data_IF_158483723031
#
_entry.id   IF_158483723031
#
_cell.length_a   1.000
_cell.length_b   1.000
_cell.length_c   1.000
_cell.angle_alpha   90.00
_cell.angle_beta   90.00
_cell.angle_gamma   90.00
#
_symmetry.space_group_name_H-M   'P 1'
#
loop_
_entity.id
_entity.type
_entity.pdbx_description
1 polymer ?
#
# COMPACT_ATOMS: atom_id res chain seq x y z
N UNK A 1 5.68 6.06 2.67
CA UNK A 1 6.70 6.74 2.16
C UNK A 1 6.40 8.10 1.35
N UNK A 2 7.76 8.82 1.00
CA UNK A 2 7.65 10.00 0.62
C UNK A 2 7.73 10.28 -0.99
N UNK A 3 7.38 9.29 -1.71
CA UNK A 3 7.85 8.94 -3.03
C UNK A 3 6.37 8.60 -2.89
N UNK A 4 6.37 9.88 -4.24
CA UNK A 4 5.05 10.12 -5.36
C UNK A 4 4.93 9.17 -6.45
N UNK A 5 5.74 7.81 -6.82
CA UNK A 5 6.01 7.05 -7.87
C UNK A 5 5.09 6.17 -7.50
N UNK A 6 3.81 5.68 -8.77
CA UNK A 6 2.97 5.02 -8.08
C UNK A 6 3.21 3.87 -8.39
N UNK A 7 3.78 3.35 -8.59
CA UNK A 7 4.10 1.60 -9.14
C UNK A 7 5.18 1.16 -7.75
N UNK A 8 5.43 2.39 -7.05
CA UNK A 8 6.44 1.88 -5.74
C UNK A 8 5.30 1.50 -4.72
N UNK A 9 4.27 1.03 -4.57
CA UNK A 9 3.49 0.65 -3.69
C UNK A 9 4.17 -0.11 -2.26
N UNK A 10 3.97 0.16 -1.29
CA UNK A 10 4.01 -0.20 -0.01
C UNK A 10 2.90 -1.54 0.50
N UNK A 11 1.98 -1.95 -0.58
CA UNK A 11 1.69 -3.15 -0.75
C UNK A 11 0.37 -3.04 -2.09
N UNK A 12 -0.05 -4.26 -2.24
CA UNK A 12 -0.89 -4.41 -3.60
C UNK A 12 -1.86 -4.13 -2.82
N UNK A 13 -2.45 -4.48 -1.48
CA UNK A 13 -3.76 -4.23 -0.99
C UNK A 13 -4.25 -3.39 0.01
N UNK A 14 -3.70 -2.64 -0.04
CA UNK A 14 -4.12 -1.28 0.79
C UNK A 14 -3.83 -0.13 -0.38
N UNK A 15 -4.61 0.99 0.25
CA UNK A 15 -5.01 1.77 -0.49
C UNK A 15 -4.09 3.59 0.31
N UNK A 16 -3.77 3.93 -1.05
CA UNK A 16 -2.62 5.04 -0.33
C UNK A 16 -3.97 6.53 0.52
N UNK A 17 -3.40 6.57 2.04
CA UNK A 17 -4.08 7.48 2.57
C UNK A 17 -4.03 8.77 1.79
N UNK A 18 -3.57 9.26 0.85
CA UNK A 18 -3.62 10.78 0.18
C UNK A 18 -4.80 10.78 -0.55
N UNK A 19 -5.32 9.80 -1.14
CA UNK A 19 -6.29 9.85 -1.53
C UNK A 19 -7.69 9.62 -0.70
N UNK A 20 -7.23 9.44 0.74
CA UNK A 20 -8.81 9.79 1.72
C UNK A 20 -9.33 11.71 1.54
N UNK A 21 -10.56 11.41 1.79
CA UNK A 21 -11.34 12.43 1.83
C UNK A 21 -11.77 12.68 3.07
N UNK A 22 -10.23 13.47 4.00
CA UNK A 22 -10.65 13.68 5.26
C UNK A 22 -12.00 14.30 5.37
N UNK A 23 -12.69 15.08 5.14
CA UNK A 23 -13.78 15.84 4.98
C UNK A 23 -14.93 14.80 5.26
N UNK A 24 -15.01 13.74 5.05
CA UNK A 24 -15.66 12.64 5.22
C UNK A 24 -15.88 11.52 6.34
N UNK A 25 -14.67 12.03 7.56
CA UNK A 25 -14.41 11.12 8.79
C UNK A 25 -15.46 11.59 9.36
N UNK A 26 -16.12 10.80 10.28
CA UNK A 26 -16.39 10.80 11.53
C UNK A 26 -15.99 11.77 12.29
N UNK A 27 -17.08 13.15 12.98
CA UNK A 27 -16.33 13.94 13.94
C UNK A 27 -15.31 15.42 12.96
N UNK A 28 -15.42 15.24 11.70
CA UNK A 28 -14.51 16.57 11.08
C UNK A 28 -15.61 17.85 11.25
N UNK A 29 -16.73 17.29 11.07
CA UNK A 29 -17.55 18.86 11.02
C UNK A 29 -17.82 19.12 12.16
N UNK A 30 -17.43 18.67 13.68
CA UNK A 30 -17.80 18.89 14.34
C UNK A 30 -16.06 19.58 15.23
N UNK A 31 -15.08 19.61 14.34
CA UNK A 31 -13.65 19.70 14.88
C UNK A 31 -13.22 21.01 15.34
N UNK A 32 -12.87 21.32 16.32
CA UNK A 32 -12.56 22.66 16.87
C UNK A 32 -11.38 23.29 15.72
N UNK A 33 -10.85 22.75 14.96
CA UNK A 33 -9.56 22.92 14.30
C UNK A 33 -10.36 22.92 12.74
N UNK A 34 -11.59 22.68 12.20
CA UNK A 34 -11.34 22.47 11.73
C UNK A 34 -11.38 23.74 10.27
N UNK A 35 -11.74 24.76 10.57
CA UNK A 35 -11.23 26.17 9.97
C UNK A 35 -9.75 26.49 9.61
N UNK A 36 -9.26 25.86 10.81
CA UNK A 36 -7.61 25.85 10.27
C UNK A 36 -7.41 24.83 9.68
N UNK A 37 -7.81 23.98 9.45
CA UNK A 37 -7.83 22.57 8.29
C UNK A 37 -7.75 23.16 6.83
N UNK A 38 -9.15 23.60 6.65
CA UNK A 38 -9.63 24.81 5.64
C UNK A 38 -9.04 25.24 5.13
N UNK A 39 -8.51 26.45 6.19
CA UNK A 39 -7.70 27.32 5.44
C UNK A 39 -5.95 26.85 4.60
N UNK A 40 -5.34 25.86 5.32
CA UNK A 40 -4.23 24.75 5.43
C UNK A 40 -4.60 24.47 3.83
N UNK A 41 -5.49 23.73 4.11
CA UNK A 41 -5.96 23.19 2.28
C UNK A 41 -6.59 23.99 1.46
N UNK A 42 -6.93 25.11 1.30
CA UNK A 42 -7.09 26.41 0.75
C UNK A 42 -5.70 26.87 -0.24
N UNK A 43 -4.09 26.81 1.11
CA UNK A 43 -3.21 27.58 0.72
C UNK A 43 -2.53 26.59 0.07
N UNK A 44 -2.61 25.25 0.45
CA UNK A 44 -1.92 24.00 -0.20
C UNK A 44 -2.50 23.88 -1.83
N UNK A 45 -3.91 24.32 -2.11
CA UNK A 45 -4.23 23.82 -3.56
C UNK A 45 -4.10 25.30 -4.34
N UNK A 46 -3.90 26.40 -3.71
CA UNK A 46 -3.47 27.68 -4.16
C UNK A 46 -1.84 27.23 -4.83
N UNK A 47 -0.84 26.45 -4.73
CA UNK A 47 0.30 26.18 -4.87
C UNK A 47 0.28 25.65 -6.56
N UNK A 48 0.91 26.05 -7.28
CA UNK A 48 1.55 25.65 -9.01
C UNK A 48 1.48 24.13 -9.02
N UNK A 49 2.39 23.56 -7.96
CA UNK A 49 2.03 22.01 -8.04
C UNK A 49 1.91 21.43 -6.96
N UNK A 50 1.60 20.06 -6.78
CA UNK A 50 0.71 19.46 -5.13
C UNK A 50 1.95 19.49 -4.13
N UNK A 51 2.24 20.26 -3.08
CA UNK A 51 3.11 19.64 -1.72
C UNK A 51 2.86 17.94 -1.54
N UNK A 52 3.00 17.08 -1.55
CA UNK A 52 2.63 15.99 -1.26
C UNK A 52 2.85 15.77 0.27
N UNK A 53 3.90 16.35 0.66
CA UNK A 53 4.33 16.21 2.23
C UNK A 53 3.47 17.24 2.92
N UNK A 54 3.28 17.99 3.07
CA UNK A 54 2.21 18.84 3.72
C UNK A 54 0.84 18.63 3.14
N UNK A 55 0.54 17.91 2.16
CA UNK A 55 -0.96 17.57 2.51
C UNK A 55 -0.80 16.38 3.28
N UNK A 56 0.30 15.49 3.00
CA UNK A 56 0.09 14.13 3.65
C UNK A 56 0.23 14.40 5.70
N UNK A 57 0.79 16.01 6.00
CA UNK A 57 0.78 16.46 7.48
C UNK A 57 -0.38 16.61 7.80
N UNK A 58 -1.21 17.13 6.65
CA UNK A 58 -2.38 17.90 7.16
C UNK A 58 -3.28 16.87 7.41
N UNK A 59 -3.50 15.97 6.08
CA UNK A 59 -4.54 14.98 6.56
C UNK A 59 -4.44 13.88 7.44
N UNK A 60 -2.82 13.74 7.92
CA UNK A 60 -2.27 12.87 8.95
C UNK A 60 -3.19 13.12 10.45
N UNK A 61 -3.26 14.80 11.10
CA UNK A 61 -3.17 15.68 11.41
C UNK A 61 -5.26 15.47 11.65
N UNK A 62 -5.64 15.27 11.09
CA UNK A 62 -7.11 16.01 10.77
C UNK A 62 -7.55 14.04 10.74
N UNK A 63 -6.91 13.09 10.33
CA UNK A 63 -6.82 11.49 10.63
C UNK A 63 -6.46 11.26 12.08
N UNK A 64 -5.76 11.58 12.44
CA UNK A 64 -5.61 11.53 14.32
C UNK A 64 -6.89 12.05 14.75
N UNK A 65 -7.18 13.27 14.76
CA UNK A 65 -7.94 14.14 15.66
C UNK A 65 -9.38 12.84 15.28
N UNK A 66 -9.71 12.52 14.15
CA UNK A 66 -11.12 11.97 13.98
C UNK A 66 -11.09 10.37 14.56
N UNK A 67 -10.27 9.98 14.54
CA UNK A 67 -9.79 8.77 15.14
C UNK A 67 -9.55 8.54 16.58
N UNK A 68 -8.81 9.37 16.87
CA UNK A 68 -9.19 9.56 18.48
C UNK A 68 -10.68 10.27 19.24
N UNK A 69 -11.29 10.56 18.36
CA UNK A 69 -12.80 11.10 19.10
C UNK A 69 -13.74 9.82 18.19
N UNK A 70 -13.26 8.83 17.54
CA UNK A 70 -14.20 7.89 17.32
C UNK A 70 -15.39 7.21 18.23
N UNK A 71 -16.26 7.32 18.17
CA UNK A 71 -16.93 6.70 18.63
C UNK A 71 -17.50 4.85 18.87
N UNK A 72 -18.17 4.45 19.56
CA UNK A 72 -18.06 2.67 19.91
C UNK A 72 -19.03 2.60 18.19
N UNK A 73 -19.58 2.95 17.65
CA UNK A 73 -20.05 2.31 16.48
C UNK A 73 -19.16 2.32 15.40
N UNK A 74 -18.75 3.54 15.14
CA UNK A 74 -17.25 3.79 14.07
C UNK A 74 -16.11 2.89 14.41
N UNK A 75 -15.84 3.04 15.57
CA UNK A 75 -15.07 1.74 16.11
C UNK A 75 -15.22 0.14 15.56
N UNK A 76 -16.31 0.06 15.56
CA UNK A 76 -17.28 -1.21 15.40
C UNK A 76 -17.03 -1.88 14.16
N UNK A 77 -17.31 -0.87 13.30
CA UNK A 77 -17.13 -0.97 12.09
C UNK A 77 -16.08 -1.01 11.45
N UNK A 78 -14.81 -0.69 12.16
CA UNK A 78 -13.72 -0.49 11.95
C UNK A 78 -12.91 -2.03 11.84
N UNK A 79 -13.48 -2.93 13.23
CA UNK A 79 -13.24 -3.95 13.58
C UNK A 79 -14.18 -5.14 12.77
N UNK A 80 -15.24 -4.71 12.52
CA UNK A 80 -15.84 -5.38 11.17
C UNK A 80 -15.15 -5.81 10.06
N UNK A 81 -14.72 -4.18 9.61
CA UNK A 81 -14.23 -4.23 8.02
C UNK A 81 -12.62 -5.36 8.60
N UNK A 82 -12.26 -4.99 9.52
CA UNK A 82 -10.49 -5.42 9.80
C UNK A 82 -10.71 -6.98 10.00
N UNK A 83 -12.25 -7.81 10.81
CA UNK A 83 -12.19 -9.02 10.19
C UNK A 83 -12.67 -9.65 9.07
N UNK A 84 -13.45 -8.98 8.29
CA UNK A 84 -13.51 -9.15 6.80
C UNK A 84 -12.50 -9.41 6.08
N UNK A 85 -11.77 -8.47 6.03
CA UNK A 85 -10.09 -8.23 5.46
C UNK A 85 -9.16 -9.36 5.77
N UNK A 86 -9.71 -9.58 6.94
CA UNK A 86 -8.38 -10.26 7.19
C UNK A 86 -6.83 -10.14 7.72
N UNK A 87 -5.76 -11.46 7.22
CA UNK A 87 -4.28 -11.19 7.47
C UNK A 87 -4.28 -10.15 6.83
N UNK A 88 -4.65 -10.31 5.50
CA UNK A 88 -4.13 -8.84 4.45
C UNK A 88 -4.00 -7.80 5.26
N UNK A 89 -5.28 -7.60 5.63
CA UNK A 89 -5.39 -5.80 6.39
C UNK A 89 -4.30 -5.84 7.62
N UNK A 90 -4.76 -6.49 8.18
CA UNK A 90 -3.54 -6.98 9.47
C UNK A 90 -1.73 -6.93 9.24
N UNK A 91 -1.31 -7.90 8.24
CA UNK A 91 -0.26 -7.53 7.31
C UNK A 91 -0.08 -6.02 7.37
N UNK A 92 -0.78 -5.71 6.49
CA UNK A 92 -0.88 -3.57 6.05
C UNK A 92 -0.74 -2.86 7.32
N UNK A 93 -1.51 -3.18 8.20
CA UNK A 93 -1.45 -2.80 9.90
C UNK A 93 -0.57 -3.00 10.45
N UNK A 94 0.36 -4.08 10.67
CA UNK A 94 1.50 -3.88 11.57
C UNK A 94 2.25 -3.73 10.86
N UNK A 95 3.14 -4.13 9.68
CA UNK A 95 3.51 -3.14 8.78
C UNK A 95 4.36 -1.40 8.83
N UNK A 96 2.83 -1.06 8.74
CA UNK A 96 2.96 0.33 9.20
C UNK A 96 3.38 0.95 10.16
N UNK A 97 2.67 0.19 11.13
CA UNK A 97 3.35 0.11 12.60
C UNK A 97 4.80 0.03 12.95
N UNK A 98 5.12 -1.16 12.36
CA UNK A 98 6.62 -0.71 12.18
C UNK A 98 7.37 0.08 11.75
N UNK A 99 6.84 0.18 10.92
CA UNK A 99 7.92 1.59 9.51
C UNK A 99 8.03 2.28 10.39
N UNK A 100 6.59 2.65 11.68
CA UNK A 100 6.46 4.26 11.73
C UNK A 100 7.41 4.04 13.13
N UNK A 101 7.72 3.17 14.40
CA UNK A 101 8.62 2.68 14.92
C UNK A 101 9.81 2.72 14.48
N UNK A 102 10.43 2.78 13.49
CA UNK A 102 11.43 1.88 12.78
C UNK A 102 11.66 3.12 10.80
N UNK A 103 11.96 4.06 11.13
CA UNK A 103 12.25 4.93 10.45
C UNK A 103 12.86 4.48 9.58
N UNK A 104 13.26 4.37 7.91
CA UNK A 104 13.82 4.27 7.45
C UNK A 104 15.53 2.82 7.39
N UNK A 105 14.55 2.06 8.16
CA UNK A 105 14.76 0.69 8.37
C UNK A 105 14.38 -0.05 6.86
N UNK A 106 15.58 -0.85 6.18
CA UNK A 106 15.03 -2.39 5.36
C UNK A 106 14.21 -2.56 6.12
N UNK A 107 12.85 -3.55 5.07
CA UNK A 107 11.84 -4.64 5.59
C UNK A 107 12.65 -5.79 5.50
N UNK A 108 13.85 -6.07 4.99
CA UNK A 108 14.81 -7.26 5.05
C UNK A 108 15.18 -7.70 7.03
N UNK A 109 15.27 -6.12 7.94
CA UNK A 109 15.89 -6.18 8.86
C UNK A 109 14.93 -6.03 9.58
N UNK A 110 13.44 -6.26 9.42
CA UNK A 110 12.12 -6.20 10.29
C UNK A 110 11.93 -7.70 10.43
N UNK A 111 11.40 -7.89 11.75
CA UNK A 111 11.35 -9.25 12.41
C UNK A 111 10.48 -10.13 11.80
N UNK A 112 10.13 -11.13 11.22
CA UNK A 112 9.86 -12.02 10.43
C UNK A 112 7.70 -11.81 10.48
N UNK A 113 7.16 -11.46 9.66
CA UNK A 113 5.53 -11.31 9.85
C UNK A 113 4.99 -12.38 10.76
N UNK A 114 5.47 -13.62 10.62
CA UNK A 114 4.74 -14.44 11.78
C UNK A 114 4.87 -14.54 12.73
N UNK A 115 6.20 -13.58 13.33
CA UNK A 115 6.76 -13.96 14.31
C UNK A 115 6.04 -12.13 15.03
N UNK A 116 6.10 -11.33 14.22
CA UNK A 116 5.15 -9.93 15.08
C UNK A 116 3.99 -10.20 14.78
N UNK A 117 3.18 -11.01 14.24
CA UNK A 117 1.92 -11.37 14.21
C UNK A 117 1.39 -11.74 15.62
N UNK A 118 1.82 -12.97 15.61
CA UNK A 118 2.43 -13.66 16.86
C UNK A 118 2.13 -13.34 18.27
N UNK A 119 3.33 -12.63 18.33
CA UNK A 119 3.47 -11.08 19.28
C UNK A 119 2.27 -9.75 19.55
N UNK A 120 1.72 -9.63 18.80
CA UNK A 120 0.54 -8.79 18.27
C UNK A 120 -0.43 -9.01 18.70
N UNK A 121 -0.85 -10.67 18.85
CA UNK A 121 -2.00 -12.00 19.11
C UNK A 121 -2.21 -11.63 20.43
N UNK A 122 -0.79 -11.92 21.24
CA UNK A 122 -0.38 -12.73 22.72
C UNK A 122 -0.40 -11.44 23.01
N UNK A 123 0.05 -9.64 22.33
CA UNK A 123 0.16 -8.62 23.54
C UNK A 123 -1.64 -7.76 23.56
N UNK A 124 -2.34 -8.40 22.29
CA UNK A 124 -3.70 -7.82 22.13
C UNK A 124 -4.87 -8.62 23.36
N UNK A 125 -4.66 -10.42 23.79
CA UNK A 125 -5.15 -11.26 24.04
C UNK A 125 -5.07 -10.75 25.89
N UNK A 126 -3.86 -9.94 26.58
CA UNK A 126 -3.46 -9.34 27.61
C UNK A 126 -4.05 -8.18 27.90
N UNK A 127 -3.64 -7.13 26.93
CA UNK A 127 -3.59 -5.43 27.06
C UNK A 127 -5.14 -4.83 25.96
N UNK A 128 -5.68 -5.97 25.63
CA UNK A 128 -7.02 -5.49 24.79
C UNK A 128 -6.97 -4.35 23.93
N UNK A 129 -7.78 -3.24 24.45
CA UNK A 129 -7.98 -2.10 23.48
C UNK A 129 -6.47 -1.30 23.20
N UNK A 130 -5.70 -1.46 24.26
CA UNK A 130 -4.59 -0.80 24.31
C UNK A 130 -3.30 -1.25 23.26
N UNK A 131 -3.18 -2.39 23.42
CA UNK A 131 -2.40 -3.02 21.98
C UNK A 131 -3.08 -2.76 20.85
N UNK A 132 -4.77 -2.74 20.43
CA UNK A 132 -5.19 -2.81 18.92
C UNK A 132 -5.26 -1.10 18.46
N UNK A 133 -4.52 -0.18 19.41
CA UNK A 133 -4.59 1.43 19.13
C UNK A 133 -4.21 1.98 18.09
N UNK A 134 -2.79 1.31 17.78
CA UNK A 134 -1.69 1.71 16.59
C UNK A 134 -2.39 0.93 15.30
N UNK A 135 -2.42 -0.27 15.95
CA UNK A 135 -2.91 -1.22 14.29
C UNK A 135 -4.67 -0.53 13.89
N UNK A 136 -5.46 -0.43 14.77
CA UNK A 136 -6.64 0.14 14.22
C UNK A 136 -7.06 0.93 13.75
N UNK A 137 -5.83 2.23 13.85
CA UNK A 137 -5.58 3.52 13.37
C UNK A 137 -5.44 3.49 12.08
N UNK A 138 -4.61 2.51 11.50
CA UNK A 138 -4.22 2.00 9.96
C UNK A 138 -5.78 0.89 9.49
N UNK A 139 -6.43 0.11 10.05
CA UNK A 139 -7.40 -0.18 9.76
C UNK A 139 -8.50 0.87 9.53
N UNK A 140 -8.50 1.76 10.58
CA UNK A 140 -9.37 3.18 10.26
C UNK A 140 -9.43 3.63 8.74
N UNK A 141 -8.06 3.75 8.79
CA UNK A 141 -7.71 4.73 7.06
C UNK A 141 -8.14 3.94 6.10
N UNK A 142 -7.99 2.43 6.08
CA UNK A 142 -8.40 1.34 5.05
C UNK A 142 -9.69 1.73 5.48
N UNK A 143 -10.57 1.19 5.99
CA UNK A 143 -11.90 1.38 6.00
C UNK A 143 -12.63 2.46 5.49
N UNK A 144 -12.52 3.71 5.68
CA UNK A 144 -12.83 4.47 5.15
C UNK A 144 -12.64 5.18 3.95
N UNK A 145 -11.21 4.41 3.65
CA UNK A 145 -10.67 4.85 1.55
C UNK A 145 -11.60 3.71 1.16
N UNK A 146 -11.61 2.73 1.52
CA UNK A 146 -12.37 1.28 0.52
C UNK A 146 -14.08 1.53 0.82
N UNK A 147 -14.76 2.44 1.73
CA UNK A 147 -15.87 3.12 1.43
C UNK A 147 -15.70 4.39 0.65
N UNK A 148 -15.11 5.06 0.41
CA UNK A 148 -15.12 6.05 -0.22
C UNK A 148 -14.79 5.89 -1.57
N UNK A 149 -13.81 4.72 -2.30
CA UNK A 149 -14.00 3.84 -3.45
C UNK A 149 -14.84 3.23 -4.14
N UNK A 150 -15.63 2.55 -2.95
CA UNK A 150 -16.68 2.08 -3.07
C UNK A 150 -17.70 2.78 -3.82
N UNK A 151 -18.38 4.06 -2.79
CA UNK A 151 -19.38 4.91 -3.29
C UNK A 151 -18.85 5.69 -4.73
N UNK A 152 -17.29 5.78 -5.05
CA UNK A 152 -16.74 6.18 -6.34
C UNK A 152 -17.37 5.59 -7.36
N UNK A 153 -16.97 4.30 -7.09
CA UNK A 153 -17.27 2.96 -8.13
C UNK A 153 -18.75 2.94 -8.77
N UNK A 154 -19.54 3.30 -7.68
CA UNK A 154 -21.17 3.25 -7.85
C UNK A 154 -21.44 4.79 -8.68
N UNK A 155 -21.01 5.53 -8.14
CA UNK A 155 -21.33 6.69 -8.80
C UNK A 155 -20.58 6.83 -10.08
N UNK A 156 -19.42 6.26 -10.41
CA UNK A 156 -19.21 5.78 -12.14
C UNK A 156 -19.53 5.04 -12.90
N UNK A 157 -20.17 3.94 -12.40
CA UNK A 157 -21.39 3.12 -13.28
C UNK A 157 -22.89 3.79 -12.96
N UNK A 158 -23.45 4.68 -12.51
CA UNK A 158 -24.75 5.57 -12.59
C UNK A 158 -24.39 6.22 -14.00
N UNK A 159 -22.78 6.34 -14.19
CA UNK A 159 -22.96 7.38 -15.30
C UNK A 159 -22.49 6.68 -16.24
N UNK A 160 -22.13 5.04 -16.75
CA UNK A 160 -21.61 4.52 -17.57
C UNK A 160 -20.18 4.84 -17.62
N UNK A 161 -19.64 4.72 -16.92
CA UNK A 161 -17.94 4.82 -16.50
C UNK A 161 -17.81 3.93 -16.22
N UNK A 162 -16.68 2.97 -16.64
CA UNK A 162 -16.03 2.09 -16.18
C UNK A 162 -14.60 2.48 -15.39
N UNK A 163 -14.09 2.26 -14.37
CA UNK A 163 -12.66 2.13 -13.91
C UNK A 163 -12.01 1.20 -14.17
N UNK A 164 -10.92 1.51 -14.88
CA UNK A 164 -9.46 0.64 -15.76
C UNK A 164 -9.00 1.11 -14.61
N UNK A 165 -8.26 -0.10 -13.36
CA UNK A 165 -6.43 0.20 -13.37
C UNK A 165 -5.48 -0.56 -13.48
N UNK A 166 -4.33 0.00 -13.54
CA UNK A 166 -2.80 -0.04 -13.95
C UNK A 166 -2.36 -1.45 -12.77
N UNK A 167 -1.93 -2.41 -13.01
CA UNK A 167 -1.41 -3.65 -12.25
C UNK A 167 0.15 -3.65 -13.03
N UNK A 168 0.73 -2.76 -12.04
CA UNK A 168 2.04 -2.88 -12.43
C UNK A 168 2.94 -4.82 -11.93
N UNK A 169 4.09 -4.61 -12.89
CA UNK A 169 4.29 -5.98 -12.76
C UNK A 169 5.20 -6.27 -11.59
N UNK A 170 5.48 -5.05 -11.21
CA UNK A 170 6.46 -5.53 -9.20
C UNK A 170 5.89 -4.98 -8.62
N UNK A 171 6.02 -4.85 -7.56
CA UNK A 171 6.30 -4.74 -6.42
C UNK A 171 7.19 -3.75 -4.85
N UNK A 172 7.07 -3.00 -4.14
CA UNK A 172 8.51 -2.66 -3.90
C UNK A 172 9.41 -3.35 -3.36
N UNK A 173 10.61 -3.30 -2.93
CA UNK A 173 11.54 -4.11 -2.38
C UNK A 173 11.27 -4.16 -0.84
N UNK A 174 10.91 -2.87 -0.77
CA UNK A 174 10.29 -2.58 0.96
C UNK A 174 8.65 -2.19 0.95
N UNK A 175 8.12 -3.55 1.11
CA UNK A 175 6.61 -3.43 0.41
C UNK A 175 5.90 -4.78 1.69
N UNK A 176 4.90 -4.64 1.87
CA UNK A 176 4.13 -5.46 2.96
C UNK A 176 4.50 -6.86 2.20
N UNK A 177 4.21 -7.08 0.96
CA UNK A 177 4.13 -7.87 -0.03
C UNK A 177 5.32 -9.08 0.28
N UNK A 178 6.82 -8.26 0.54
CA UNK A 178 7.86 -8.83 0.19
C UNK A 178 7.95 -9.44 1.82
N UNK A 179 7.73 -8.73 2.54
CA UNK A 179 7.54 -8.79 4.28
C UNK A 179 7.12 -10.25 4.69
N UNK A 180 5.96 -10.42 3.84
CA UNK A 180 4.77 -11.17 4.14
C UNK A 180 5.36 -12.73 3.63
N UNK A 181 6.00 -12.43 2.28
CA UNK A 181 6.13 -13.55 1.87
C UNK A 181 7.55 -13.36 0.71
N UNK A 182 8.49 -13.06 1.66
CA UNK A 182 10.37 -13.11 1.02
C UNK A 182 10.23 -14.11 0.00
N UNK A 183 10.58 -15.34 0.27
CA UNK A 183 10.33 -16.17 -0.25
C UNK A 183 9.83 -16.45 -2.11
N UNK A 184 9.11 -15.36 -2.35
CA UNK A 184 8.44 -15.16 -3.33
C UNK A 184 9.16 -14.25 -4.55
N UNK A 185 10.62 -13.94 -3.95
CA UNK A 185 11.29 -12.60 -4.64
C UNK A 185 12.82 -13.40 -4.23
N UNK A 186 13.48 -12.74 -5.71
CA UNK A 186 14.69 -12.57 -5.65
C UNK A 186 15.01 -10.95 -5.17
N UNK A 187 15.84 -11.49 -3.45
CA UNK A 187 16.22 -9.95 -2.93
C UNK A 187 17.46 -9.23 -3.27
N UNK A 188 18.20 -10.67 -4.17
CA UNK A 188 19.51 -10.26 -4.57
C UNK A 188 19.48 -9.80 -5.93
N UNK A 189 18.46 -9.28 -6.87
CA UNK A 189 18.26 -9.49 -7.88
C UNK A 189 16.91 -8.07 -8.30
N UNK A 190 17.17 -7.30 -8.94
CA UNK A 190 16.03 -6.00 -9.79
C UNK A 190 16.00 -5.95 -10.94
N UNK A 191 14.67 -6.16 -11.70
CA UNK A 191 13.90 -5.85 -12.68
C UNK A 191 14.57 -4.57 -13.91
N UNK A 192 14.35 -4.75 -14.51
CA UNK A 192 14.50 -3.60 -15.28
C UNK A 192 14.20 -4.10 -16.70
N UNK A 193 14.97 -3.00 -17.98
CA UNK A 193 14.67 -3.36 -19.31
C UNK A 193 16.21 -3.08 -19.82
N UNK A 194 16.62 -4.09 -21.04
CA UNK A 194 17.67 -3.80 -21.74
C UNK A 194 17.99 -3.03 -22.36
N UNK A 195 19.09 -2.16 -22.53
CA UNK A 195 19.37 -1.29 -23.46
C UNK A 195 18.95 -1.20 -24.89
N UNK A 196 17.87 -0.02 -25.06
CA UNK A 196 17.11 0.27 -26.64
C UNK A 196 17.12 1.83 -26.47
N UNK A 197 16.63 1.99 -27.76
CA UNK A 197 16.42 3.61 -28.23
C UNK A 197 15.92 4.64 -27.40
N UNK A 198 15.49 4.54 -26.19
CA UNK A 198 15.05 5.19 -25.65
C UNK A 198 16.02 5.27 -24.15
N UNK A 199 16.41 4.26 -23.47
CA UNK A 199 17.54 4.35 -22.85
C UNK A 199 18.83 3.60 -23.46
N UNK A 200 19.87 3.89 -23.74
CA UNK A 200 21.38 3.61 -24.15
C UNK A 200 21.46 2.81 -22.94
N UNK A 201 21.54 2.85 -21.69
CA UNK A 201 22.04 2.20 -20.51
C UNK A 201 20.95 1.06 -19.76
N UNK A 202 19.60 1.29 -20.70
CA UNK A 202 18.35 0.45 -20.02
C UNK A 202 18.01 1.18 -18.93
N UNK A 203 17.27 -0.20 -18.56
CA UNK A 203 16.55 0.98 -17.23
C UNK A 203 16.60 -0.42 -16.32
N UNK A 204 16.02 0.15 -14.86
CA UNK A 204 16.73 0.06 -13.38
C UNK A 204 15.21 0.07 -12.95
N UNK A 205 14.45 -0.70 -12.58
CA UNK A 205 13.14 -0.80 -12.10
C UNK A 205 13.21 -0.40 -10.41
N UNK A 206 14.45 -1.13 -9.69
CA UNK A 206 14.45 -0.84 -8.36
C UNK A 206 13.70 -1.75 -7.59
N UNK A 207 13.07 -2.80 -8.12
CA UNK A 207 12.23 -3.96 -7.58
C UNK A 207 12.16 -5.52 -7.67
N UNK A 208 12.36 -6.34 -7.02
CA UNK A 208 12.92 -7.40 -7.16
C UNK A 208 12.38 -8.46 -8.41
N UNK A 209 13.20 -8.99 -8.51
CA UNK A 209 12.16 -10.18 -9.79
C UNK A 209 11.88 -11.50 -8.86
N UNK A 210 10.94 -12.39 -9.50
CA UNK A 210 10.29 -13.26 -9.24
C UNK A 210 10.39 -14.55 -8.62
N UNK A 211 10.53 -15.25 -8.39
CA UNK A 211 10.89 -16.86 -8.24
C UNK A 211 9.72 -17.43 -8.24
N UNK A 212 9.72 -17.90 -10.22
CA UNK A 212 8.50 -18.35 -10.01
C UNK A 212 8.14 -19.99 -9.88
N UNK A 213 9.47 -20.57 -9.48
CA UNK A 213 9.47 -22.40 -9.10
C UNK A 213 8.50 -21.84 -7.84
N UNK A 214 8.87 -20.84 -6.60
CA UNK A 214 8.46 -21.02 -6.01
C UNK A 214 6.59 -20.55 -5.77
N UNK A 215 6.17 -19.82 -6.90
CA UNK A 215 5.07 -19.34 -6.71
C UNK A 215 4.49 -20.73 -7.44
N UNK A 216 4.74 -20.68 -8.73
CA UNK A 216 4.09 -22.30 -9.49
C UNK A 216 4.15 -22.94 -8.03
N UNK A 217 4.81 -23.48 -6.99
CA UNK A 217 4.77 -24.67 -6.35
C UNK A 217 3.49 -24.07 -5.35
N UNK A 218 3.20 -22.82 -4.99
CA UNK A 218 2.11 -22.57 -4.27
C UNK A 218 0.52 -21.97 -5.10
N UNK A 219 0.95 -22.74 -6.68
CA UNK A 219 -0.39 -22.59 -7.61
C UNK A 219 -0.68 -21.45 -7.64
N UNK A 220 0.65 -20.64 -7.68
CA UNK A 220 0.48 -18.69 -8.26
C UNK A 220 -0.51 -17.76 -6.87
N UNK A 221 -0.81 -18.61 -5.87
CA UNK A 221 -1.79 -18.55 -4.96
C UNK A 221 -1.22 -16.76 -4.49
N UNK A 222 -0.56 -16.09 -4.56
CA UNK A 222 -0.60 -14.68 -4.40
C UNK A 222 -1.06 -13.79 -5.31
N UNK A 223 -0.41 -14.16 -6.86
CA UNK A 223 -1.11 -13.38 -7.81
C UNK A 223 -2.27 -13.68 -8.42
N UNK A 224 -3.10 -15.12 -8.28
CA UNK A 224 -4.75 -15.22 -7.78
C UNK A 224 -5.50 -14.35 -6.82
N UNK A 225 -4.41 -14.23 -5.84
CA UNK A 225 -5.25 -13.20 -4.87
C UNK A 225 -5.05 -11.83 -5.19
N UNK A 226 -3.93 -11.62 -5.67
CA UNK A 226 -3.96 -9.72 -6.29
C UNK A 226 -4.42 -9.30 -6.87
N UNK A 227 -5.18 -10.41 -8.36
CA UNK A 227 -6.26 -10.17 -9.20
C UNK A 227 -7.24 -9.70 -8.58
N UNK A 228 -8.01 -10.88 -7.80
CA UNK A 228 -9.19 -11.16 -6.82
C UNK A 228 -9.22 -9.54 -6.28
N UNK A 229 -8.46 -9.01 -5.55
CA UNK A 229 -8.73 -7.99 -5.03
C UNK A 229 -8.39 -6.47 -5.70
N UNK A 230 -7.89 -6.77 -6.40
CA UNK A 230 -8.28 -5.86 -8.11
C UNK A 230 -9.83 -5.68 -8.26
N UNK A 231 -10.26 -7.08 -8.69
CA UNK A 231 -11.81 -6.77 -8.85
C UNK A 231 -12.58 -6.08 -8.67
N UNK A 232 -12.34 -5.88 -7.07
CA UNK A 232 -13.31 -5.67 -6.25
C UNK A 232 -13.84 -4.35 -6.85
N UNK A 233 -13.11 -3.34 -7.33
CA UNK A 233 -13.25 -1.75 -7.52
C UNK A 233 -12.90 -1.75 -8.59
N UNK A 234 -12.64 -2.45 -9.45
CA UNK A 234 -12.12 -2.16 -11.17
C UNK A 234 -12.61 -2.93 -12.07
N UNK A 235 -13.28 -2.47 -13.25
CA UNK A 235 -14.09 -2.86 -14.24
C UNK A 235 -13.18 -3.72 -15.48
N UNK A 236 -11.90 -3.51 -15.42
CA UNK A 236 -10.67 -3.36 -16.17
C UNK A 236 -9.38 -3.63 -15.66
N UNK A 237 -8.78 -4.21 -16.33
CA UNK A 237 -6.90 -4.14 -15.75
C UNK A 237 -6.19 -4.04 -16.97
N UNK A 238 -5.45 -3.22 -16.90
CA UNK A 238 -4.51 -2.86 -17.58
C UNK A 238 -2.97 -3.90 -17.12
N UNK A 239 -2.59 -4.93 -17.59
CA UNK A 239 -1.14 -5.31 -16.97
C UNK A 239 0.00 -4.35 -17.68
N UNK A 240 1.13 -3.86 -16.87
CA UNK A 240 1.59 -3.11 -17.23
C UNK A 240 2.74 -4.11 -17.45
N UNK A 241 3.52 -4.20 -18.44
CA UNK A 241 4.83 -5.03 -18.77
C UNK A 241 4.37 -6.56 -18.57
N UNK A 242 3.30 -6.61 -19.72
CA UNK A 242 3.13 -8.39 -19.96
C UNK A 242 4.00 -9.44 -19.87
N UNK A 243 5.16 -8.99 -20.45
CA UNK A 243 6.73 -9.70 -20.74
C UNK A 243 7.15 -10.13 -19.21
N UNK A 244 7.09 -9.77 -18.49
CA UNK A 244 7.74 -10.10 -17.28
C UNK A 244 7.21 -11.36 -16.20
N UNK A 245 5.62 -11.53 -17.58
CA UNK A 245 5.00 -13.14 -16.75
C UNK A 245 5.87 -14.23 -17.41
N UNK A 246 7.02 -14.05 -18.65
CA UNK A 246 7.63 -14.98 -19.50
C UNK A 246 8.80 -14.97 -19.15
N UNK A 247 9.19 -13.16 -19.33
CA UNK A 247 10.75 -13.33 -19.08
C UNK A 247 10.96 -12.03 -18.41
N UNK A 248 12.02 -11.87 -17.90
CA UNK A 248 12.47 -10.17 -17.29
C UNK A 248 13.56 -9.54 -17.43
N UNK A 249 14.21 -8.97 -17.23
CA UNK A 249 15.60 -8.44 -17.29
C UNK A 249 15.80 -7.91 -16.05
N UNK A 250 16.60 -9.55 -15.58
CA UNK A 250 17.66 -9.22 -14.08
C UNK A 250 18.50 -8.53 -14.23
N UNK A 251 18.48 -7.66 -12.79
CA UNK A 251 20.14 -6.80 -12.73
C UNK A 251 20.22 -7.64 -11.49
N UNK A 252 21.84 -7.87 -11.30
CA UNK A 252 22.30 -8.35 -10.08
C UNK A 252 22.41 -7.12 -9.26
N UNK A 253 21.65 -7.03 -7.99
CA UNK A 253 21.74 -5.82 -6.99
C UNK A 253 23.55 -5.71 -6.44
N UNK A 254 24.59 -6.68 -7.02
CA UNK A 254 26.47 -6.25 -6.61
C UNK A 254 26.32 -5.73 -7.79
N UNK A 255 26.03 -5.16 -8.63
CA UNK A 255 26.51 -5.39 -10.43
C UNK A 255 26.26 -3.87 -10.08
N UNK A 256 26.91 -2.66 -10.20
CA UNK A 256 26.41 -1.21 -11.04
C UNK A 256 27.00 -1.58 -12.51
N UNK A 257 27.34 -2.42 -13.47
CA UNK A 257 27.26 -2.64 -14.39
C UNK A 257 25.91 -3.25 -15.38
N UNK A 258 25.08 -2.78 -15.69
CA UNK A 258 24.28 -3.57 -16.57
C UNK A 258 24.62 -4.47 -17.11
N UNK A 259 25.96 -4.86 -17.68
CA UNK A 259 25.94 -5.62 -18.66
C UNK A 259 26.10 -6.71 -18.08
N UNK A 260 25.93 -7.07 -16.85
CA UNK A 260 25.84 -8.06 -16.47
C UNK A 260 24.60 -8.80 -16.10
N UNK A 261 23.21 -7.79 -16.96
CA UNK A 261 21.90 -7.96 -17.02
C UNK A 261 21.28 -8.69 -17.66
N UNK A 262 20.77 -9.98 -17.43
CA UNK A 262 19.77 -10.78 -18.48
C UNK A 262 18.61 -11.28 -17.94
N UNK A 263 18.40 -12.30 -19.42
CA UNK A 263 16.88 -12.29 -19.36
C UNK A 263 16.41 -13.83 -18.10
N UNK A 264 15.80 -13.64 -17.40
CA UNK A 264 15.13 -14.73 -16.17
C UNK A 264 13.57 -15.28 -16.97
#
# INVERSE_FOLDING_TARGET
PLDSYPYNAITTYGLDPLYLDVRRLPGYDDAPLRRSWESRATELNALPRVDYLSVRELKREVIDYCYDRADDQTMEKVREFMSREGDDLLAYCLFCVLRDRQPGTPVTEYAGYATVREEYLRTKAIEGAQAEREVLRYAFIQCFLYDQLGRLTETAHRHDVLIKGDLPIGVGRNSVDVWVAPHLFHLDKEAGAPPDFFSADGQDWGFPTYDWEAMAAEDFRWWRHRFAVMERHLDAIRIDHILGFFRIWSIPESSSDQRQAHYV
#
